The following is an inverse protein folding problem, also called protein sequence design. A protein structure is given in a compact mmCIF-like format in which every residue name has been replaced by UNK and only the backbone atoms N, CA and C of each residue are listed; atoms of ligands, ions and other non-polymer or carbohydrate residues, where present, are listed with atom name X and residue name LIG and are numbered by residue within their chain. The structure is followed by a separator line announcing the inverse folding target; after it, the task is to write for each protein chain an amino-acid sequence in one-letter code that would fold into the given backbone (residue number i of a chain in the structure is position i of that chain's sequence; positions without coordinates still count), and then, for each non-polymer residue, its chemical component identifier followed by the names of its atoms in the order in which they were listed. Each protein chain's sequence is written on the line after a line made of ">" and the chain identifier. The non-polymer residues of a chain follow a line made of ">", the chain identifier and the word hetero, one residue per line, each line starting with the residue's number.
data_IF_675881053781
#
_entry.id   IF_675881053781
#
_cell.length_a   1.000
_cell.length_b   1.000
_cell.length_c   1.000
_cell.angle_alpha   90.00
_cell.angle_beta   90.00
_cell.angle_gamma   90.00
#
_symmetry.space_group_name_H-M   'P 1'
#
loop_
_entity.id
_entity.type
_entity.pdbx_description
1 polymer ?
#
# COMPACT_ATOMS: atom_id res chain seq x y z
N UNK A 1 18.72 -3.80 9.56
CA UNK A 1 18.65 -4.16 10.59
C UNK A 1 16.62 -4.15 10.66
N UNK A 2 16.75 -4.55 12.22
CA UNK A 2 15.10 -5.24 12.35
C UNK A 2 14.42 -3.53 12.83
N UNK A 3 15.72 -2.53 13.43
CA UNK A 3 15.00 -0.94 13.31
C UNK A 3 15.05 -0.16 12.23
N UNK A 4 15.55 -0.96 11.48
CA UNK A 4 15.39 0.19 10.11
C UNK A 4 14.34 -0.17 9.43
N UNK A 5 13.62 -1.59 9.31
CA UNK A 5 12.20 -2.56 8.94
C UNK A 5 11.34 -1.31 9.80
N UNK A 6 10.95 -1.57 11.24
CA UNK A 6 9.94 -0.91 11.42
C UNK A 6 10.05 0.69 11.34
N UNK A 7 11.62 1.31 10.99
CA UNK A 7 11.14 2.55 10.62
C UNK A 7 10.82 3.13 9.22
N UNK A 8 10.61 2.29 8.21
CA UNK A 8 10.63 1.73 7.89
C UNK A 8 9.00 1.85 7.16
N UNK A 9 8.24 0.91 7.63
CA UNK A 9 7.04 0.34 8.00
C UNK A 9 6.64 1.88 8.53
N UNK A 10 6.73 2.54 9.65
CA UNK A 10 6.37 3.50 10.08
C UNK A 10 6.26 4.71 9.34
N UNK A 11 7.59 5.07 9.09
CA UNK A 11 7.62 6.35 8.36
C UNK A 11 8.39 6.41 6.68
N UNK A 12 8.42 5.42 6.46
CA UNK A 12 8.87 5.38 5.26
C UNK A 12 8.01 4.53 3.91
N UNK A 13 8.81 3.92 2.95
CA UNK A 13 8.02 3.38 1.62
C UNK A 13 7.91 2.14 1.69
N UNK A 14 7.76 1.51 2.94
CA UNK A 14 6.92 0.09 3.50
C UNK A 14 5.76 0.23 3.52
N UNK A 15 4.71 -0.36 2.62
CA UNK A 15 3.26 -0.48 2.61
C UNK A 15 3.04 -1.82 2.93
N UNK A 16 3.09 -1.59 4.52
CA UNK A 16 2.85 -3.27 5.68
C UNK A 16 2.68 -2.71 6.04
N UNK A 17 1.09 -3.47 6.74
CA UNK A 17 0.24 -3.16 7.35
C UNK A 17 -1.52 -4.20 6.78
N UNK A 18 -2.84 -3.32 7.80
CA UNK A 18 -3.87 -3.94 6.94
C UNK A 18 -3.99 -3.02 5.56
N UNK A 19 -5.37 -3.96 5.03
CA UNK A 19 -5.58 -3.10 4.21
C UNK A 19 -5.70 -1.41 3.59
N UNK A 20 -6.48 -1.20 4.90
CA UNK A 20 -6.52 0.47 5.26
C UNK A 20 -5.53 1.18 5.53
N UNK A 21 -4.42 0.48 6.18
CA UNK A 21 -3.46 1.60 6.47
C UNK A 21 -2.57 1.16 4.90
N UNK A 22 -2.85 0.36 4.29
CA UNK A 22 -1.53 0.52 3.12
C UNK A 22 -2.51 1.10 2.17
N UNK A 23 -3.94 1.43 1.67
CA UNK A 23 -4.65 2.51 0.78
C UNK A 23 -4.93 3.50 1.69
N UNK A 24 -4.33 4.02 3.15
CA UNK A 24 -4.07 5.33 3.16
C UNK A 24 -2.83 5.65 2.90
N UNK A 25 -1.75 4.65 3.24
CA UNK A 25 -0.34 5.42 2.40
C UNK A 25 -0.06 5.86 1.11
N UNK A 26 -0.79 4.80 0.08
CA UNK A 26 -0.74 4.37 -1.30
C UNK A 26 -1.51 5.99 -1.61
N UNK A 27 -2.59 6.38 -0.88
CA UNK A 27 -3.35 8.20 -1.42
C UNK A 27 -2.63 9.02 -1.27
N UNK A 28 -2.34 8.87 0.05
CA UNK A 28 -0.86 9.87 0.47
C UNK A 28 -0.38 10.10 -0.72
N UNK A 29 0.79 9.09 -0.74
CA UNK A 29 2.16 8.83 -1.75
C UNK A 29 1.43 9.08 -3.05
N UNK A 30 0.65 8.98 -3.23
CA UNK A 30 0.06 9.64 -4.80
C UNK A 30 -0.37 10.81 -5.19
N UNK A 31 -0.57 11.77 -3.64
CA UNK A 31 -1.12 12.87 -3.91
C UNK A 31 0.56 13.39 -3.30
N UNK A 32 1.06 13.34 -2.58
CA UNK A 32 2.39 14.10 -2.39
C UNK A 32 3.11 14.16 -3.31
N UNK A 33 3.42 13.24 -4.40
CA UNK A 33 3.84 13.35 -5.72
C UNK A 33 2.81 13.72 -7.03
N UNK A 34 2.01 14.07 -6.65
CA UNK A 34 1.43 14.22 -7.61
C UNK A 34 1.13 13.11 -9.23
N UNK A 35 1.55 12.06 -8.79
CA UNK A 35 1.43 10.77 -9.63
C UNK A 35 0.14 10.53 -9.92
N UNK A 36 -0.52 9.57 -11.10
CA UNK A 36 -1.56 8.81 -10.91
C UNK A 36 -1.66 6.85 -11.28
N UNK A 37 -0.08 6.67 -11.13
CA UNK A 37 -0.07 5.45 -11.07
C UNK A 37 1.12 4.40 -9.43
N UNK A 38 0.62 3.96 -9.34
CA UNK A 38 1.32 2.99 -8.26
C UNK A 38 1.78 1.98 -8.64
N UNK A 39 2.86 0.93 -8.54
CA UNK A 39 3.63 -0.05 -8.63
C UNK A 39 3.51 -0.92 -7.59
N UNK A 40 3.11 -1.60 -6.90
CA UNK A 40 3.32 -2.41 -5.37
C UNK A 40 4.16 -3.56 -5.93
N UNK A 41 5.32 -3.87 -4.56
CA UNK A 41 6.26 -4.70 -4.71
C UNK A 41 5.49 -5.78 -3.75
N UNK A 42 5.00 -6.78 -3.90
CA UNK A 42 4.31 -7.62 -2.79
C UNK A 42 5.22 -8.69 -1.73
N UNK A 43 6.34 -8.59 -2.66
CA UNK A 43 6.97 -9.51 -2.16
C UNK A 43 8.74 -8.91 -1.43
N UNK A 44 8.97 -9.38 0.01
CA UNK A 44 10.35 -9.28 0.54
C UNK A 44 11.16 -10.30 0.83
N UNK A 45 12.09 -10.64 -0.14
CA UNK A 45 12.58 -12.35 -0.11
C UNK A 45 11.71 -13.45 -0.21
N UNK A 46 12.03 -14.39 0.60
CA UNK A 46 11.68 -15.64 0.24
C UNK A 46 10.30 -15.70 1.58
N UNK A 47 9.59 -16.00 0.69
CA UNK A 47 7.82 -15.90 1.38
C UNK A 47 7.46 -16.95 0.45
N UNK A 48 6.41 -17.83 1.19
CA UNK A 48 5.65 -19.10 1.16
C UNK A 48 4.70 -18.15 -0.09
N UNK A 49 4.75 -19.39 -1.25
CA UNK A 49 3.41 -18.65 -2.07
C UNK A 49 2.20 -18.25 -1.47
N UNK A 50 1.56 -19.18 -0.63
CA UNK A 50 0.61 -18.76 -0.30
C UNK A 50 0.39 -17.21 0.36
N UNK A 51 1.34 -16.75 0.94
CA UNK A 51 0.97 -15.42 1.40
C UNK A 51 1.05 -14.35 0.49
N UNK A 52 1.98 -14.56 -0.62
CA UNK A 52 2.48 -14.01 -2.05
C UNK A 52 0.76 -13.64 -2.16
N UNK A 53 0.07 -14.92 -2.68
CA UNK A 53 -0.85 -15.02 -3.38
C UNK A 53 -2.09 -14.25 -2.61
N UNK A 54 -2.09 -14.35 -1.19
CA UNK A 54 -2.88 -13.99 -0.51
C UNK A 54 -2.73 -12.13 -0.01
N UNK A 55 -1.99 -11.86 -0.33
CA UNK A 55 -1.16 -10.64 -0.72
C UNK A 55 -1.96 -9.58 -1.51
N UNK A 56 -1.62 -10.47 -3.11
CA UNK A 56 -2.31 -10.16 -4.73
C UNK A 56 -3.98 -10.09 -3.94
N UNK A 57 -4.58 -11.02 -3.63
CA UNK A 57 -5.98 -11.20 -3.43
C UNK A 57 -6.41 -9.63 -2.52
N UNK A 58 -5.81 -9.25 -1.87
CA UNK A 58 -6.14 -8.48 -0.32
C UNK A 58 -5.48 -6.95 -1.37
N UNK A 59 -4.71 -6.82 -1.66
CA UNK A 59 -4.50 -5.41 -2.74
C UNK A 59 -5.41 -5.22 -3.56
N UNK A 60 -5.97 -6.64 -4.22
CA UNK A 60 -7.12 -6.13 -5.58
C UNK A 60 -8.32 -6.25 -5.53
N UNK A 61 -8.72 -6.86 -4.29
CA UNK A 61 -10.23 -6.54 -3.86
C UNK A 61 -10.57 -6.17 -2.50
N UNK A 62 -9.38 -5.53 -1.94
CA UNK A 62 -10.07 -4.33 -0.43
C UNK A 62 -8.97 -3.19 -1.34
N UNK A 63 -7.57 -3.07 -1.07
CA UNK A 63 -6.61 -2.08 -1.20
C UNK A 63 -6.81 -1.17 -1.97
N UNK A 64 -6.98 -1.77 -3.89
CA UNK A 64 -7.20 -0.43 -4.28
C UNK A 64 -8.87 0.03 -4.60
N UNK A 65 -9.56 -1.01 -4.09
CA UNK A 65 -11.11 0.20 -4.05
C UNK A 65 -11.16 1.32 -3.39
N UNK A 66 -10.50 0.57 -2.09
CA UNK A 66 -10.72 2.09 -0.86
C UNK A 66 -9.45 3.18 -1.72
N UNK A 67 -8.70 2.83 -2.28
CA UNK A 67 -7.60 4.15 -2.43
C UNK A 67 -8.17 4.97 -3.90
N UNK A 68 -8.76 4.06 -4.69
CA UNK A 68 -10.13 4.97 -5.59
C UNK A 68 -11.31 5.67 -4.46
N UNK A 69 -11.34 4.99 -3.98
CA UNK A 69 -12.75 5.84 -2.94
C UNK A 69 -11.92 7.09 -2.56
N UNK A 70 -10.83 6.89 -1.98
CA UNK A 70 -10.19 8.17 -0.89
C UNK A 70 -9.79 9.27 -1.95
N UNK A 71 -9.30 8.91 -3.22
CA UNK A 71 -8.92 9.87 -4.12
C UNK A 71 -10.20 10.39 -4.75
N UNK A 72 -11.38 9.62 -5.11
CA UNK A 72 -12.21 10.31 -5.32
C UNK A 72 -13.14 11.39 -4.72
N UNK A 73 -13.47 10.80 -3.67
CA UNK A 73 -13.53 11.67 -2.39
C UNK A 73 -13.30 13.20 -2.62
N UNK A 74 -11.80 13.50 -2.68
CA UNK A 74 -11.25 14.54 -2.43
C UNK A 74 -11.10 15.57 -3.94
N UNK A 75 -11.97 14.78 -5.19
CA UNK A 75 -11.90 15.24 -6.52
C UNK A 75 -12.90 15.97 -6.38
N UNK A 76 -14.13 15.96 -5.65
CA UNK A 76 -15.82 16.72 -5.30
C UNK A 76 -15.69 17.92 -4.23
N UNK A 77 -14.45 18.25 -3.85
CA UNK A 77 -14.15 19.57 -2.61
C UNK A 77 -13.57 20.30 -3.38
#
# INVERSE_FOLDING_TARGET
>A
TKAHFVNEVRHGSFYVGTPETVAKKIAHALRSVGAQRFDFKYANGPMAHSKLMKSIELYATQVVPMVKEILAVEKVS
#
